data_IF_182927596897
#
_entry.id   IF_182927596897
#
_cell.length_a   1.000
_cell.length_b   1.000
_cell.length_c   1.000
_cell.angle_alpha   90.00
_cell.angle_beta   90.00
_cell.angle_gamma   90.00
#
_symmetry.space_group_name_H-M   'P 1'
#
loop_
_entity.id
_entity.type
_entity.pdbx_description
1 polymer ?
#
# COMPACT_ATOMS: atom_id res chain seq x y z
N UNK A 1 -35.56 6.03 7.36
CA UNK A 1 -35.32 5.29 6.27
C UNK A 1 -35.80 5.83 5.32
N UNK A 2 -36.98 6.82 5.66
CA UNK A 2 -37.07 7.92 4.47
C UNK A 2 -36.53 9.05 4.24
N UNK A 3 -36.10 8.92 4.82
CA UNK A 3 -34.72 9.84 4.83
C UNK A 3 -33.33 9.65 3.88
N UNK A 4 -33.06 8.64 3.42
CA UNK A 4 -32.01 8.01 2.78
C UNK A 4 -32.33 6.79 1.43
N UNK A 5 -33.17 7.59 0.74
CA UNK A 5 -33.65 6.80 -0.49
C UNK A 5 -32.26 5.83 -1.43
N UNK A 6 -30.85 6.58 -1.65
CA UNK A 6 -29.82 5.95 -1.94
C UNK A 6 -29.39 4.57 -1.28
N UNK A 7 -29.42 4.65 -0.08
CA UNK A 7 -28.79 3.02 0.64
C UNK A 7 -29.43 2.05 0.45
N UNK A 8 -30.65 1.82 0.05
CA UNK A 8 -31.65 1.20 -0.50
C UNK A 8 -31.07 0.55 -1.67
N UNK A 9 -30.57 1.36 -2.54
CA UNK A 9 -30.16 0.56 -3.91
C UNK A 9 -28.86 -0.17 -3.74
N UNK A 10 -27.97 0.35 -3.33
CA UNK A 10 -26.64 -0.76 -2.35
C UNK A 10 -26.89 -2.21 -2.07
N UNK A 11 -28.05 -2.43 -1.37
CA UNK A 11 -28.34 -3.54 -1.01
C UNK A 11 -28.52 -5.00 -2.26
N UNK A 12 -28.11 -6.07 -1.58
CA UNK A 12 -27.99 -6.60 -2.64
C UNK A 12 -29.80 -7.49 -2.57
N UNK A 13 -29.95 -8.06 -3.81
CA UNK A 13 -31.39 -8.28 -3.92
C UNK A 13 -32.10 -9.14 -2.52
N UNK A 14 -31.52 -10.08 -2.03
CA UNK A 14 -31.99 -10.62 -0.82
C UNK A 14 -32.32 -10.40 -0.02
N UNK A 15 -30.92 -9.07 0.33
CA UNK A 15 -31.01 -8.23 1.24
C UNK A 15 -32.33 -7.23 1.36
N UNK A 16 -32.36 -6.74 0.07
CA UNK A 16 -34.15 -6.15 0.07
C UNK A 16 -35.17 -6.89 -0.17
N UNK A 17 -35.44 -7.62 -0.48
CA UNK A 17 -36.19 -9.06 -0.40
C UNK A 17 -36.71 -9.53 1.69
N UNK A 18 -35.63 -9.33 2.04
CA UNK A 18 -35.49 -9.44 3.74
C UNK A 18 -35.92 -8.23 4.75
N UNK A 19 -35.51 -6.89 4.04
CA UNK A 19 -35.24 -5.90 4.55
C UNK A 19 -37.41 -5.60 4.48
N UNK A 20 -37.85 -5.78 3.38
CA UNK A 20 -39.50 -5.91 2.55
C UNK A 20 -40.38 -6.68 3.49
N UNK A 21 -39.76 -7.96 3.86
CA UNK A 21 -40.38 -9.08 4.67
C UNK A 21 -40.66 -8.32 5.89
N UNK A 22 -39.29 -8.07 6.58
CA UNK A 22 -38.72 -7.71 7.86
C UNK A 22 -40.16 -6.15 8.02
N UNK A 23 -40.19 -4.97 7.16
CA UNK A 23 -40.75 -4.07 7.29
C UNK A 23 -42.50 -4.46 7.47
N UNK A 24 -42.78 -5.50 6.28
CA UNK A 24 -44.37 -5.81 6.65
C UNK A 24 -44.69 -6.01 8.01
N UNK A 25 -43.54 -7.30 8.13
CA UNK A 25 -43.52 -8.24 9.65
C UNK A 25 -44.08 -7.10 10.54
N UNK A 26 -43.29 -6.56 10.89
CA UNK A 26 -42.89 -5.41 11.87
C UNK A 26 -43.76 -4.29 12.28
N UNK A 27 -43.85 -3.62 10.99
CA UNK A 27 -44.87 -2.75 11.21
C UNK A 27 -46.52 -3.12 11.32
N UNK A 28 -46.88 -4.05 10.92
CA UNK A 28 -48.03 -4.85 10.82
C UNK A 28 -48.11 -5.54 12.30
N UNK A 29 -46.97 -6.13 12.93
CA UNK A 29 -47.31 -6.21 14.55
C UNK A 29 -47.37 -4.93 15.41
N UNK A 30 -46.54 -4.00 15.47
CA UNK A 30 -46.53 -2.91 15.99
C UNK A 30 -48.01 -1.93 15.65
N UNK A 31 -48.61 -2.16 14.34
CA UNK A 31 -49.95 -1.53 14.54
C UNK A 31 -50.67 -1.90 14.80
N UNK A 32 -51.28 -3.56 15.12
CA UNK A 32 -51.63 -4.68 15.53
C UNK A 32 -51.60 -4.66 17.13
N UNK A 33 -50.69 -3.89 17.64
CA UNK A 33 -50.00 -4.32 18.76
C UNK A 33 -50.55 -2.53 19.63
N UNK A 34 -50.28 -1.65 18.79
CA UNK A 34 -50.88 -0.55 19.41
C UNK A 34 -52.57 -0.43 18.82
N UNK A 35 -53.14 -1.30 18.25
CA UNK A 35 -54.46 -0.99 18.25
C UNK A 35 -55.28 -1.70 19.49
N UNK A 36 -54.44 -2.92 19.81
CA UNK A 36 -54.69 -3.77 20.78
C UNK A 36 -55.08 -3.11 22.52
N UNK A 37 -53.75 -2.06 22.25
CA UNK A 37 -53.51 -1.40 23.71
C UNK A 37 -54.49 -0.30 23.72
N UNK A 38 -54.96 0.45 22.41
CA UNK A 38 -55.93 1.70 22.34
C UNK A 38 -56.80 0.99 22.83
N UNK A 39 -57.64 -0.32 22.93
CA UNK A 39 -58.56 -0.79 23.13
C UNK A 39 -58.52 -1.43 24.95
N UNK A 40 -57.42 -1.40 25.58
CA UNK A 40 -57.52 -1.92 27.00
C UNK A 40 -57.05 -0.95 27.83
N UNK A 41 -58.02 -0.03 28.33
CA UNK A 41 -57.82 1.00 29.48
C UNK A 41 -56.36 1.59 29.45
N UNK A 42 -56.45 3.12 29.23
CA UNK A 42 -55.59 4.16 29.80
C UNK A 42 -54.70 4.21 31.45
N UNK A 43 -54.62 2.79 31.67
CA UNK A 43 -54.25 2.69 33.33
C UNK A 43 -52.39 2.50 33.32
N UNK A 44 -52.35 2.53 34.39
CA UNK A 44 -50.76 1.88 34.65
C UNK A 44 -49.90 0.55 33.67
N UNK A 45 -50.41 -0.11 33.25
CA UNK A 45 -50.25 -1.40 32.77
C UNK A 45 -50.33 -1.08 31.08
N UNK A 46 -51.16 -0.43 30.92
CA UNK A 46 -51.42 -0.35 29.20
C UNK A 46 -49.62 0.43 29.04
N UNK A 47 -49.36 1.71 30.05
CA UNK A 47 -48.08 2.10 29.73
C UNK A 47 -47.10 1.84 30.28
N UNK A 48 -46.83 0.47 31.20
CA UNK A 48 -45.67 -0.40 31.13
C UNK A 48 -45.73 -1.52 30.06
N UNK A 49 -46.57 -2.29 29.52
CA UNK A 49 -46.39 -2.87 28.66
C UNK A 49 -46.14 -2.30 27.12
N UNK A 50 -46.81 -0.81 26.50
CA UNK A 50 -45.92 0.08 25.79
C UNK A 50 -44.85 0.09 26.17
N UNK A 51 -44.25 0.72 26.99
CA UNK A 51 -42.96 0.73 27.89
C UNK A 51 -41.83 -0.15 27.63
N UNK A 52 -42.42 -1.41 27.72
CA UNK A 52 -41.48 -2.79 28.00
C UNK A 52 -41.52 -2.81 26.37
N UNK A 53 -42.30 -3.05 25.37
CA UNK A 53 -42.63 -3.25 24.04
C UNK A 53 -41.29 -2.25 23.62
N UNK A 54 -41.81 -0.97 23.60
CA UNK A 54 -40.56 0.15 23.04
C UNK A 54 -39.24 0.08 22.83
N UNK A 55 -38.64 -0.65 24.21
CA UNK A 55 -37.35 -0.40 24.88
C UNK A 55 -36.89 -2.44 24.25
N UNK A 56 -37.76 -3.27 24.16
CA UNK A 56 -37.66 -4.42 23.29
C UNK A 56 -36.72 -4.23 21.93
N UNK A 57 -38.30 -3.22 21.22
CA UNK A 57 -37.70 -3.16 19.86
C UNK A 57 -36.61 -1.76 19.35
N UNK A 58 -36.32 -0.93 20.26
CA UNK A 58 -35.21 -0.15 20.59
C UNK A 58 -33.80 -1.19 20.52
N UNK A 59 -34.15 -2.25 21.51
CA UNK A 59 -32.51 -2.96 21.89
C UNK A 59 -32.40 -4.00 20.43
N UNK A 60 -33.83 -4.48 20.31
CA UNK A 60 -33.71 -5.06 18.69
C UNK A 60 -33.04 -4.73 17.37
N UNK A 61 -33.73 -3.10 17.58
CA UNK A 61 -32.90 -2.64 16.05
C UNK A 61 -31.90 -2.64 16.23
N UNK A 62 -31.37 -2.11 17.72
CA UNK A 62 -29.79 -1.37 17.97
C UNK A 62 -28.91 -3.04 17.67
N UNK A 63 -29.20 -4.17 17.60
CA UNK A 63 -28.86 -5.69 17.57
C UNK A 63 -28.81 -5.85 16.11
N UNK A 64 -29.63 -5.83 15.26
CA UNK A 64 -29.89 -5.46 13.86
C UNK A 64 -28.93 -4.20 13.70
N UNK A 65 -29.31 -3.85 13.78
CA UNK A 65 -28.01 -2.75 13.00
C UNK A 65 -26.31 -2.90 12.77
N UNK A 66 -26.13 -3.47 14.35
CA UNK A 66 -25.00 -3.93 14.96
C UNK A 66 -24.60 -5.23 13.79
N UNK A 67 -25.20 -6.14 13.68
CA UNK A 67 -25.42 -7.47 13.04
C UNK A 67 -25.50 -7.06 11.58
N UNK A 68 -26.02 -5.55 11.02
CA UNK A 68 -25.49 -5.57 9.64
C UNK A 68 -24.27 -5.37 9.72
N UNK A 69 -23.76 -4.29 10.13
CA UNK A 69 -22.44 -3.61 10.36
C UNK A 69 -21.37 -4.63 10.50
N UNK A 70 -22.02 -5.77 11.22
CA UNK A 70 -20.74 -6.42 11.03
C UNK A 70 -20.72 -7.49 9.80
N UNK A 71 -21.69 -7.72 9.00
CA UNK A 71 -22.14 -8.21 7.64
C UNK A 71 -20.83 -7.20 6.42
N UNK A 72 -21.26 -5.97 6.69
CA UNK A 72 -20.75 -5.20 5.89
C UNK A 72 -19.34 -5.00 6.05
N UNK A 73 -18.90 -5.16 7.49
CA UNK A 73 -17.45 -5.08 7.28
C UNK A 73 -16.45 -6.62 7.23
N UNK A 74 -17.35 -7.37 6.82
CA UNK A 74 -16.91 -8.62 6.65
C UNK A 74 -16.88 -8.88 5.16
N UNK A 75 -17.67 -7.97 4.25
CA UNK A 75 -17.59 -7.96 2.95
C UNK A 75 -16.29 -8.12 2.43
N UNK A 76 -16.05 -9.14 1.03
CA UNK A 76 -15.05 -8.95 0.34
C UNK A 76 -14.55 -7.81 -0.18
N UNK A 77 -15.44 -6.77 -0.73
CA UNK A 77 -15.06 -5.93 -1.19
C UNK A 77 -14.66 -4.31 -0.16
N UNK A 78 -15.10 -5.02 1.12
CA UNK A 78 -14.78 -4.10 2.07
C UNK A 78 -13.59 -4.46 2.85
N UNK A 79 -13.09 -5.74 2.75
CA UNK A 79 -11.69 -6.06 3.32
C UNK A 79 -10.91 -5.56 2.31
N UNK A 80 -11.04 -5.96 0.94
CA UNK A 80 -10.20 -5.42 0.22
C UNK A 80 -10.10 -3.44 0.59
N UNK A 81 -11.04 -3.35 0.11
CA UNK A 81 -10.75 -1.62 0.46
C UNK A 81 -9.95 -1.39 1.46
N UNK A 82 -10.55 -2.38 3.04
CA UNK A 82 -9.60 -1.51 3.63
C UNK A 82 -8.15 -1.71 3.94
N UNK A 83 -7.70 -2.96 2.99
CA UNK A 83 -6.33 -3.60 3.10
C UNK A 83 -5.53 -2.85 1.94
N UNK A 84 -6.20 -2.38 1.04
CA UNK A 84 -5.73 -1.24 -0.06
C UNK A 84 -5.64 0.15 0.62
N UNK A 85 -6.46 0.84 1.61
CA UNK A 85 -6.25 1.66 2.52
C UNK A 85 -5.50 2.18 3.40
N UNK A 86 -4.14 0.92 4.11
CA UNK A 86 -3.76 0.88 5.03
C UNK A 86 -1.76 1.13 4.17
N UNK A 87 -1.22 1.75 5.02
CA UNK A 87 0.13 2.17 5.24
C UNK A 87 0.97 0.48 5.31
N UNK A 88 1.91 0.26 5.03
CA UNK A 88 2.51 -1.02 4.24
C UNK A 88 3.19 -1.26 5.88
N UNK A 89 3.57 -0.25 6.66
CA UNK A 89 3.93 -0.72 8.07
C UNK A 89 3.09 -1.35 9.18
N UNK A 90 1.87 -0.81 8.67
CA UNK A 90 0.25 -0.93 9.54
C UNK A 90 0.21 -1.95 8.65
N UNK A 91 0.10 -2.34 7.30
CA UNK A 91 -0.06 -3.87 6.62
C UNK A 91 0.95 -5.09 7.74
N UNK A 92 1.82 -4.95 7.40
CA UNK A 92 2.98 -5.68 8.15
C UNK A 92 2.71 -6.17 9.34
N UNK A 93 1.96 -4.72 10.04
CA UNK A 93 1.91 -4.87 11.53
C UNK A 93 0.52 -6.36 11.74
N UNK A 94 -0.46 -5.85 10.76
CA UNK A 94 -1.71 -6.56 10.82
C UNK A 94 -1.94 -7.79 10.22
N UNK A 95 -0.50 -8.23 9.55
CA UNK A 95 0.10 -9.30 9.01
C UNK A 95 0.32 -10.19 10.09
N UNK A 96 1.26 -8.97 10.90
CA UNK A 96 2.07 -10.19 11.83
C UNK A 96 1.11 -10.69 13.28
N UNK A 97 -0.06 -9.68 13.07
CA UNK A 97 -1.09 -9.80 14.30
C UNK A 97 -2.49 -11.09 13.79
N UNK A 98 -2.17 -11.53 12.36
CA UNK A 98 -3.20 -12.65 11.95
C UNK A 98 -4.31 -12.04 11.68
N UNK A 99 -4.77 -10.96 11.58
CA UNK A 99 -5.60 -9.70 11.49
C UNK A 99 -5.72 -10.15 9.78
N UNK A 100 -4.56 -10.16 8.97
CA UNK A 100 -4.51 -10.39 7.37
C UNK A 100 -3.85 -11.60 7.61
N UNK A 101 -4.08 -13.11 6.13
CA UNK A 101 -2.54 -12.98 5.92
C UNK A 101 -2.11 -12.65 4.56
N UNK A 102 -0.40 -13.28 4.76
CA UNK A 102 -0.10 -11.98 3.61
C UNK A 102 -0.66 -12.84 2.58
N UNK A 103 -0.90 -13.86 2.42
CA UNK A 103 -1.34 -14.44 0.95
C UNK A 103 -2.35 -13.61 0.76
N UNK A 104 -3.86 -13.23 1.52
CA UNK A 104 -4.53 -12.52 1.29
C UNK A 104 -4.28 -11.56 0.56
N UNK A 105 -3.57 -10.47 1.01
CA UNK A 105 -2.97 -9.23 1.58
C UNK A 105 -2.46 -8.90 -0.28
N UNK A 106 -1.65 -10.03 -0.36
CA UNK A 106 -0.50 -9.97 -2.16
C UNK A 106 -1.76 -10.40 -2.97
N UNK A 107 -2.56 -11.07 -2.60
CA UNK A 107 -4.28 -11.94 -3.60
C UNK A 107 -4.60 -10.65 -3.99
N UNK A 108 -4.78 -9.43 -3.18
CA UNK A 108 -5.70 -8.14 -2.80
C UNK A 108 -5.11 -7.26 -4.05
N UNK A 109 -3.66 -7.10 -3.51
CA UNK A 109 -2.82 -6.34 -4.45
C UNK A 109 -2.79 -6.82 -6.05
N UNK A 110 -2.63 -8.39 -6.20
CA UNK A 110 -2.44 -8.57 -7.70
C UNK A 110 -3.64 -7.91 -8.24
N UNK A 111 -5.16 -8.74 -7.68
CA UNK A 111 -6.45 -8.29 -8.37
C UNK A 111 -6.18 -6.75 -8.33
N UNK A 112 -5.94 -5.90 -7.66
CA UNK A 112 -6.40 -4.46 -7.74
C UNK A 112 -5.04 -3.95 -9.45
N UNK A 113 -3.57 -4.69 -9.44
CA UNK A 113 -2.99 -4.89 -10.92
C UNK A 113 -3.88 -4.68 -11.87
N UNK A 114 -4.30 -6.29 -11.68
CA UNK A 114 -5.58 -6.82 -12.79
C UNK A 114 -6.47 -5.80 -13.48
N UNK A 115 -6.96 -5.38 -12.61
CA UNK A 115 -7.93 -4.26 -12.87
C UNK A 115 -7.64 -3.21 -13.63
N UNK A 116 -6.43 -2.12 -12.87
CA UNK A 116 -6.27 -0.98 -13.56
C UNK A 116 -4.92 -1.04 -14.58
N UNK A 117 -4.40 -2.16 -14.69
CA UNK A 117 -3.08 -1.61 -15.04
C UNK A 117 -2.80 -1.76 -16.78
N UNK A 118 -4.31 -2.54 -17.22
CA UNK A 118 -4.72 -2.28 -18.41
C UNK A 118 -4.75 -1.19 -19.16
N UNK A 119 -4.94 -0.22 -18.52
CA UNK A 119 -5.57 1.43 -18.74
C UNK A 119 -4.04 1.83 -18.22
N UNK A 120 -3.23 1.59 -17.35
CA UNK A 120 -2.57 2.59 -16.90
C UNK A 120 -0.75 2.00 -17.01
N UNK A 121 -0.64 0.78 -17.92
CA UNK A 121 0.18 0.74 -18.40
C UNK A 121 1.38 0.62 -17.12
N UNK A 122 1.82 0.41 -15.90
CA UNK A 122 2.36 0.71 -14.90
C UNK A 122 3.33 -0.53 -14.55
N UNK A 123 2.64 -1.84 -14.44
CA UNK A 123 3.65 -3.31 -13.81
C UNK A 123 3.43 -3.64 -15.67
N UNK A 124 5.01 -4.04 -15.99
CA UNK A 124 5.32 -4.22 -17.06
C UNK A 124 5.71 -5.68 -16.80
N UNK A 125 6.83 -6.44 -15.89
CA UNK A 125 7.00 -7.33 -15.66
C UNK A 125 6.14 -8.20 -13.97
N UNK A 126 4.88 -8.64 -14.15
CA UNK A 126 4.38 -9.24 -13.21
C UNK A 126 5.09 -10.19 -12.62
N UNK A 127 5.06 -10.22 -11.34
CA UNK A 127 5.62 -11.79 -10.09
C UNK A 127 4.37 -12.19 -9.79
N UNK A 128 3.39 -12.33 -10.08
CA UNK A 128 1.98 -12.87 -9.33
C UNK A 128 2.29 -13.79 -8.99
N UNK A 129 2.64 -15.37 -9.43
CA UNK A 129 2.87 -16.82 -8.36
C UNK A 129 3.90 -16.84 -8.04
N UNK A 130 5.13 -16.04 -8.26
CA UNK A 130 5.82 -16.28 -7.25
C UNK A 130 5.75 -15.24 -5.98
N UNK A 131 5.22 -14.16 -6.13
CA UNK A 131 4.55 -13.43 -4.93
C UNK A 131 4.01 -14.23 -3.82
N UNK A 132 3.03 -14.62 -4.51
CA UNK A 132 2.24 -16.05 -3.67
C UNK A 132 3.08 -17.08 -3.06
N UNK A 133 4.00 -17.68 -3.57
CA UNK A 133 4.71 -18.56 -3.20
C UNK A 133 5.61 -17.87 -1.58
N UNK A 134 5.77 -16.54 -1.77
CA UNK A 134 6.87 -15.71 -1.01
C UNK A 134 5.78 -15.65 0.42
N UNK A 135 4.31 -15.16 -0.33
CA UNK A 135 3.21 -14.97 0.80
C UNK A 135 2.88 -15.89 1.31
N UNK A 136 3.07 -17.05 1.03
CA UNK A 136 2.30 -18.49 2.17
C UNK A 136 3.79 -18.78 2.57
N UNK A 137 4.75 -18.54 2.02
CA UNK A 137 5.90 -18.64 2.92
C UNK A 137 6.21 -17.83 4.57
N UNK A 138 5.81 -16.68 4.17
CA UNK A 138 5.61 -16.08 5.17
C UNK A 138 5.03 -16.06 5.85
N UNK A 139 3.86 -16.44 5.84
CA UNK A 139 2.38 -16.80 6.73
C UNK A 139 3.07 -18.12 7.51
N UNK A 140 3.60 -18.78 7.00
CA UNK A 140 4.52 -20.34 7.58
C UNK A 140 5.34 -19.67 8.87
N UNK A 141 5.90 -18.88 8.23
CA UNK A 141 7.05 -18.23 8.92
C UNK A 141 6.59 -17.38 10.92
N UNK A 142 5.31 -16.87 10.48
CA UNK A 142 4.17 -16.59 11.31
C UNK A 142 3.64 -16.94 12.20
N UNK A 143 3.66 -18.22 11.49
CA UNK A 143 2.84 -19.76 12.30
C UNK A 143 3.57 -19.89 13.25
N UNK A 144 4.82 -20.34 13.27
CA UNK A 144 6.01 -21.55 13.33
C UNK A 144 7.00 -19.96 14.41
N UNK A 145 6.55 -18.46 14.43
CA UNK A 145 7.34 -17.67 14.99
C UNK A 145 6.72 -17.55 16.69
N UNK A 146 7.71 -17.64 17.87
CA UNK A 146 7.53 -17.62 19.37
C UNK A 146 7.48 -16.14 19.55
N UNK A 147 8.49 -15.36 18.85
CA UNK A 147 8.50 -14.13 19.02
C UNK A 147 8.00 -13.09 18.05
N UNK A 148 6.47 -12.87 17.76
CA UNK A 148 6.17 -12.12 16.70
C UNK A 148 6.74 -10.58 16.70
N UNK A 149 7.61 -10.03 17.59
CA UNK A 149 8.85 -8.62 17.42
C UNK A 149 9.80 -9.25 17.11
N UNK A 150 10.21 -9.86 16.92
CA UNK A 150 11.51 -10.42 16.04
C UNK A 150 11.68 -10.56 14.87
N UNK A 151 9.97 -10.25 14.10
CA UNK A 151 10.08 -10.96 12.69
C UNK A 151 10.60 -9.59 11.83
N UNK A 152 11.15 -9.98 10.67
CA UNK A 152 11.57 -8.96 9.98
C UNK A 152 10.11 -8.01 10.20
N UNK A 153 10.36 -6.34 9.53
CA UNK A 153 9.54 -5.37 9.72
C UNK A 153 8.39 -5.67 8.52
N UNK A 154 8.54 -6.27 7.32
CA UNK A 154 7.46 -5.70 6.22
C UNK A 154 7.77 -7.22 6.04
N UNK A 155 8.10 -8.05 6.77
CA UNK A 155 7.54 -9.52 6.45
C UNK A 155 5.73 -9.75 5.82
N UNK A 156 5.59 -10.34 4.38
CA UNK A 156 4.66 -10.74 3.78
C UNK A 156 4.09 -9.10 3.17
N UNK A 157 4.54 -8.19 3.10
CA UNK A 157 4.30 -6.97 2.45
C UNK A 157 4.92 -6.88 0.92
N UNK A 158 3.80 -6.52 0.11
CA UNK A 158 4.06 -6.60 -1.44
C UNK A 158 4.63 -5.17 -1.90
N UNK A 159 5.47 -5.12 -2.51
CA UNK A 159 5.96 -4.05 -3.14
C UNK A 159 6.15 -3.99 -4.49
N UNK A 160 6.70 -2.84 -4.93
CA UNK A 160 6.83 -3.10 -6.52
C UNK A 160 8.07 -1.81 -6.60
N UNK A 161 8.95 -2.55 -7.85
CA UNK A 161 10.54 -2.24 -8.07
C UNK A 161 10.75 -1.36 -9.70
N UNK A 162 10.86 -0.29 -9.86
CA UNK A 162 11.27 -0.28 -10.92
C UNK A 162 11.91 -0.78 -11.71
N UNK A 163 11.68 -0.92 -12.96
CA UNK A 163 12.81 -1.87 -14.08
C UNK A 163 14.21 -2.13 -13.94
N UNK A 164 14.74 -0.68 -13.88
CA UNK A 164 16.16 -0.09 -13.65
C UNK A 164 16.61 -0.17 -12.65
N UNK A 165 16.37 -0.87 -11.79
CA UNK A 165 17.15 -2.05 -10.67
C UNK A 165 16.89 -3.44 -11.24
N UNK A 166 17.99 -4.33 -11.16
CA UNK A 166 18.31 -5.09 -10.95
C UNK A 166 17.60 -6.61 -10.07
N UNK A 167 16.94 -7.14 -10.31
CA UNK A 167 16.19 -8.09 -9.90
C UNK A 167 16.20 -9.34 -10.37
N UNK A 168 16.87 -10.52 -9.45
CA UNK A 168 17.65 -11.77 -9.82
C UNK A 168 16.36 -12.39 -10.87
N UNK A 169 16.92 -13.07 -11.99
CA UNK A 169 16.29 -13.50 -12.84
C UNK A 169 14.99 -12.64 -13.42
N UNK A 170 14.96 -11.32 -13.27
CA UNK A 170 14.07 -10.58 -13.96
C UNK A 170 14.67 -9.58 -15.26
N UNK A 171 13.99 -9.36 -16.10
CA UNK A 171 14.78 -8.78 -17.08
C UNK A 171 14.91 -7.34 -16.78
N UNK A 172 16.21 -6.73 -17.20
CA UNK A 172 17.16 -6.05 -16.67
C UNK A 172 17.40 -4.77 -18.02
N UNK A 173 16.29 -4.25 -18.66
CA UNK A 173 16.64 -3.65 -20.02
C UNK A 173 16.50 -2.32 -20.27
N UNK A 174 16.35 -1.51 -18.87
CA UNK A 174 16.25 -0.20 -18.91
C UNK A 174 15.18 0.50 -20.17
N UNK A 175 14.24 -0.29 -20.42
CA UNK A 175 13.78 0.26 -21.57
C UNK A 175 14.62 0.13 -23.28
N UNK A 176 15.74 -0.14 -23.45
CA UNK A 176 16.80 0.39 -23.98
C UNK A 176 16.33 -0.94 -25.22
N UNK A 177 16.24 -0.96 -26.31
CA UNK A 177 15.81 -2.52 -26.97
C UNK A 177 16.82 -2.96 -27.40
N UNK A 178 18.52 -2.66 -27.52
CA UNK A 178 19.45 -3.25 -27.57
C UNK A 178 19.80 -4.18 -26.52
N UNK A 179 18.88 -3.77 -25.54
CA UNK A 179 18.79 -4.59 -23.95
C UNK A 179 17.78 -5.11 -23.45
N UNK A 180 16.79 -5.75 -24.44
CA UNK A 180 15.32 -6.23 -24.20
C UNK A 180 15.47 -7.97 -24.10
N UNK A 181 16.98 -8.46 -23.98
CA UNK A 181 17.10 -9.57 -23.52
C UNK A 181 18.53 -9.93 -21.98
N UNK A 182 17.92 -8.81 -22.20
CA UNK A 182 19.19 -9.17 -20.62
C UNK A 182 18.49 -8.99 -19.34
N UNK A 183 18.81 -9.83 -18.61
CA UNK A 183 18.14 -10.85 -17.62
C UNK A 183 19.11 -10.38 -16.09
N UNK A 184 18.90 -9.90 -15.03
CA UNK A 184 19.34 -9.55 -13.85
C UNK A 184 20.03 -10.95 -13.92
N UNK A 185 21.42 -11.02 -13.02
CA UNK A 185 22.09 -12.18 -12.62
C UNK A 185 21.82 -12.51 -11.15
N UNK A 186 21.99 -11.01 -10.26
CA UNK A 186 21.71 -10.91 -8.98
C UNK A 186 20.94 -9.73 -8.45
N UNK A 187 19.84 -9.24 -7.64
CA UNK A 187 19.23 -8.58 -6.89
C UNK A 187 20.20 -7.46 -6.67
N UNK A 188 19.71 -6.18 -6.89
CA UNK A 188 20.00 -4.52 -6.58
C UNK A 188 20.28 -4.91 -5.00
N UNK A 189 21.89 -4.06 -4.05
CA UNK A 189 21.82 -4.21 -2.69
C UNK A 189 20.20 -3.61 -1.95
N UNK A 190 19.73 -2.56 -2.62
CA UNK A 190 18.54 -2.35 -2.40
C UNK A 190 17.27 -3.06 -2.18
N UNK A 191 17.16 -4.23 -3.04
CA UNK A 191 16.16 -4.90 -3.41
C UNK A 191 16.58 -6.26 -2.65
N UNK A 192 17.61 -6.72 -1.95
CA UNK A 192 18.39 -7.17 -1.12
C UNK A 192 17.87 -7.00 0.15
N UNK A 193 18.05 -5.23 1.00
CA UNK A 193 18.05 -5.24 1.80
C UNK A 193 16.44 -5.15 2.10
N UNK A 194 15.38 -4.53 1.08
CA UNK A 194 13.82 -5.19 1.71
C UNK A 194 13.35 -6.21 1.50
N UNK A 195 14.21 -7.52 0.44
CA UNK A 195 13.97 -8.93 0.89
C UNK A 195 14.10 -9.21 2.00
N UNK A 196 15.45 -9.21 2.76
CA UNK A 196 15.53 -9.07 4.34
C UNK A 196 14.78 -8.71 5.16
N UNK A 197 14.32 -7.29 4.77
CA UNK A 197 12.85 -7.34 5.56
C UNK A 197 11.82 -7.99 5.47
N UNK A 198 11.78 -9.00 4.45
CA UNK A 198 10.33 -10.14 4.40
C UNK A 198 9.74 -9.22 3.43
N UNK A 199 9.44 -8.22 2.87
CA UNK A 199 9.14 -7.58 1.46
C UNK A 199 9.10 -8.23 0.66
N UNK A 200 7.77 -8.23 -0.43
CA UNK A 200 7.27 -9.36 -1.37
C UNK A 200 7.45 -8.63 -2.73
N UNK A 201 8.81 -8.73 -3.89
CA UNK A 201 8.39 -8.38 -4.87
C UNK A 201 7.10 -8.51 -6.03
N UNK A 202 6.05 -8.09 -5.91
CA UNK A 202 5.15 -8.52 -6.71
C UNK A 202 5.21 -8.09 -8.34
N UNK A 203 5.88 -6.63 -8.56
CA UNK A 203 6.28 -6.68 -10.15
C UNK A 203 7.37 -5.76 -10.69
N UNK A 204 7.80 -5.62 -11.29
CA UNK A 204 8.69 -4.30 -12.29
C UNK A 204 7.79 -3.43 -12.59
N UNK A 205 8.09 -2.42 -12.32
CA UNK A 205 7.23 -1.45 -13.27
C UNK A 205 8.27 -0.34 -14.07
N UNK A 206 7.29 0.15 -14.98
CA UNK A 206 7.49 0.71 -16.54
C UNK A 206 8.44 2.03 -15.79
N UNK A 207 9.51 2.90 -16.71
CA UNK A 207 10.50 3.63 -16.46
C UNK A 207 10.73 4.49 -18.08
N UNK A 208 10.93 5.51 -17.46
CA UNK A 208 11.71 6.08 -19.08
C UNK A 208 12.80 5.54 -19.75
N UNK A 209 13.09 5.52 -21.10
CA UNK A 209 13.92 4.83 -21.70
C UNK A 209 15.47 5.20 -21.03
N UNK A 210 16.53 4.62 -20.68
CA UNK A 210 17.72 4.77 -19.94
C UNK A 210 17.25 5.69 -18.60
N UNK A 211 16.54 5.83 -18.10
CA UNK A 211 15.85 6.51 -17.03
C UNK A 211 16.02 8.14 -17.32
N UNK A 212 15.87 8.75 -18.67
CA UNK A 212 16.43 9.75 -19.23
C UNK A 212 15.48 10.72 -19.91
N UNK A 213 14.05 10.60 -19.01
CA UNK A 213 13.31 11.85 -19.08
C UNK A 213 12.25 11.65 -18.50
N UNK A 214 11.13 12.97 -18.41
CA UNK A 214 9.98 13.10 -17.25
C UNK A 214 8.92 12.59 -17.68
N UNK A 215 8.64 11.52 -18.74
CA UNK A 215 7.64 11.05 -18.99
C UNK A 215 8.19 9.23 -19.32
N UNK A 216 7.08 8.48 -18.55
CA UNK A 216 7.92 6.86 -18.56
C UNK A 216 7.09 5.94 -19.78
N UNK A 217 8.05 6.32 -20.96
CA UNK A 217 8.06 6.06 -22.23
C UNK A 217 8.91 5.04 -23.05
N UNK A 218 9.06 3.85 -23.17
CA UNK A 218 10.23 3.36 -23.92
C UNK A 218 9.69 2.49 -25.03
N UNK A 219 10.29 1.76 -25.85
CA UNK A 219 9.93 1.07 -27.05
C UNK A 219 9.76 -0.44 -26.94
N UNK A 220 10.32 -0.61 -25.50
CA UNK A 220 9.74 -2.01 -25.12
C UNK A 220 8.65 -2.42 -24.42
N UNK A 221 8.58 -1.20 -23.53
CA UNK A 221 7.41 -1.31 -23.05
C UNK A 221 6.15 -0.48 -22.89
N UNK A 222 6.53 0.41 -23.81
CA UNK A 222 5.24 1.54 -23.88
C UNK A 222 5.10 2.60 -22.94
N UNK A 223 4.06 3.62 -23.04
CA UNK A 223 3.85 4.16 -22.25
C UNK A 223 3.44 4.26 -21.24
N UNK A 224 3.57 4.91 -19.98
CA UNK A 224 2.51 4.86 -18.94
C UNK A 224 1.75 5.69 -18.96
N UNK A 225 0.76 5.84 -17.89
CA UNK A 225 -0.12 7.00 -18.19
C UNK A 225 -0.74 7.09 -16.50
N UNK A 226 -0.97 8.25 -16.10
CA UNK A 226 -1.55 8.77 -14.73
C UNK A 226 -2.55 8.14 -14.72
N UNK A 227 -2.90 7.38 -13.41
CA UNK A 227 -4.11 7.50 -13.05
C UNK A 227 -5.35 7.89 -12.80
N UNK A 228 -4.92 9.18 -12.66
CA UNK A 228 -5.89 10.02 -12.46
C UNK A 228 -6.96 10.67 -13.36
N UNK A 229 -5.51 10.81 -15.01
CA UNK A 229 -6.09 10.93 -16.22
C UNK A 229 -5.48 9.87 -17.02
N UNK A 230 -5.52 9.36 -17.98
CA UNK A 230 -4.93 8.40 -18.89
C UNK A 230 -4.21 9.01 -20.14
N UNK A 231 -5.31 10.42 -20.39
CA UNK A 231 -4.35 11.19 -21.30
C UNK A 231 -3.24 12.32 -20.95
N UNK A 232 -3.06 12.09 -19.37
CA UNK A 232 -2.15 12.92 -19.13
C UNK A 232 -0.75 12.32 -18.54
N UNK A 233 0.55 12.91 -18.45
CA UNK A 233 1.78 11.86 -18.62
C UNK A 233 1.80 11.89 -16.42
N UNK A 234 2.00 10.41 -16.54
CA UNK A 234 2.97 9.74 -15.46
C UNK A 234 3.89 10.26 -14.48
N UNK A 235 4.74 11.19 -15.38
CA UNK A 235 5.93 11.42 -14.44
C UNK A 235 7.39 10.39 -15.28
N UNK A 236 8.17 11.04 -14.65
CA UNK A 236 9.68 10.01 -14.93
C UNK A 236 10.76 10.79 -14.55
N UNK A 237 11.44 9.56 -14.49
CA UNK A 237 11.74 8.32 -15.07
C UNK A 237 10.91 7.07 -14.14
N UNK A 238 10.50 7.96 -13.06
CA UNK A 238 9.97 6.35 -12.34
C UNK A 238 8.32 6.66 -12.19
N UNK A 239 7.78 7.07 -13.56
CA UNK A 239 6.12 7.22 -13.46
C UNK A 239 5.83 5.57 -13.62
N UNK A 240 6.33 4.53 -14.01
CA UNK A 240 5.41 3.24 -13.55
C UNK A 240 5.06 3.30 -12.17
N UNK A 241 5.94 3.38 -10.72
CA UNK A 241 5.93 3.51 -9.56
C UNK A 241 4.83 4.40 -9.06
N UNK A 242 5.29 5.79 -9.44
CA UNK A 242 4.26 6.74 -9.85
C UNK A 242 2.66 6.53 -9.80
N UNK A 243 2.43 6.03 -11.17
CA UNK A 243 1.19 5.81 -11.47
C UNK A 243 0.57 4.41 -10.93
N UNK A 244 1.39 3.27 -10.65
CA UNK A 244 0.58 2.00 -9.28
C UNK A 244 0.88 2.57 -8.03
N UNK A 245 1.40 3.45 -7.67
CA UNK A 245 0.70 4.04 -5.96
C UNK A 245 -0.50 4.73 -6.15
N UNK A 246 -0.45 5.63 -7.12
CA UNK A 246 -1.18 6.63 -7.26
C UNK A 246 -2.31 6.08 -7.78
N UNK A 247 -2.79 4.75 -8.40
CA UNK A 247 -3.57 3.93 -8.65
C UNK A 247 -4.52 3.07 -7.08
N UNK A 248 -3.09 3.13 -6.01
CA UNK A 248 -3.68 2.22 -5.11
C UNK A 248 -3.01 0.96 -5.13
N UNK A 249 -3.02 0.15 -6.40
CA UNK A 249 -2.54 -1.13 -6.87
C UNK A 249 -1.34 -1.64 -6.34
N UNK A 250 -0.45 -0.87 -5.68
CA UNK A 250 0.58 -0.54 -4.70
C UNK A 250 0.46 0.43 -3.79
N UNK A 251 1.91 -0.46 -2.44
CA UNK A 251 1.57 0.37 -1.01
C UNK A 251 3.09 1.25 -1.04
N UNK A 252 3.64 0.32 -1.48
CA UNK A 252 5.20 1.06 -1.39
C UNK A 252 6.04 0.49 -2.60
N UNK A 253 6.95 1.84 -2.82
CA UNK A 253 8.19 1.05 -4.37
C UNK A 253 9.47 2.17 -3.94
N UNK A 254 10.06 1.25 -4.97
CA UNK A 254 11.38 1.99 -5.17
C UNK A 254 11.77 2.75 -6.43
N UNK A 255 12.25 3.60 -6.42
CA UNK A 255 12.54 4.55 -7.45
C UNK A 255 13.91 5.16 -7.40
N UNK A 256 14.41 5.90 -8.42
CA UNK A 256 15.42 6.22 -8.55
C UNK A 256 15.42 7.96 -8.83
N UNK A 257 16.59 9.04 -8.39
CA UNK A 257 16.18 10.18 -8.41
C UNK A 257 17.35 11.23 -8.80
N UNK A 258 17.96 11.29 -10.16
CA UNK A 258 18.83 12.41 -10.49
C UNK A 258 18.34 14.00 -10.60
N UNK A 259 17.36 13.94 -11.41
CA UNK A 259 16.86 15.44 -12.11
C UNK A 259 15.39 15.47 -11.65
N UNK A 260 14.91 14.51 -10.34
CA UNK A 260 13.38 14.88 -10.43
C UNK A 260 12.77 13.39 -10.28
N UNK A 261 13.24 12.38 -10.56
CA UNK A 261 12.80 11.09 -11.07
C UNK A 261 12.38 10.27 -10.23
N UNK A 262 12.18 10.78 -8.26
CA UNK A 262 11.08 10.08 -7.59
C UNK A 262 10.42 11.09 -7.57
N UNK A 263 10.36 12.67 -7.60
CA UNK A 263 9.49 13.65 -6.67
C UNK A 263 8.88 14.09 -8.25
N UNK A 264 8.50 14.19 -9.15
CA UNK A 264 7.96 14.83 -10.31
C UNK A 264 7.24 13.51 -10.41
N UNK A 265 7.65 11.97 -11.01
CA UNK A 265 6.14 11.36 -10.96
C UNK A 265 5.62 11.43 -9.43
N UNK A 266 6.25 11.80 -8.06
CA UNK A 266 5.40 11.82 -7.26
C UNK A 266 4.35 12.81 -7.06
N UNK A 267 4.96 13.86 -7.24
CA UNK A 267 3.72 14.85 -7.43
C UNK A 267 2.70 14.87 -8.20
N UNK A 268 3.26 14.40 -9.90
CA UNK A 268 1.88 14.27 -10.56
C UNK A 268 0.91 13.06 -10.04
N UNK A 269 1.36 12.29 -9.45
CA UNK A 269 0.47 11.23 -9.13
C UNK A 269 -0.07 11.39 -7.80
N UNK A 270 -0.06 12.22 -7.34
CA UNK A 270 -0.59 12.34 -5.65
C UNK A 270 0.15 11.34 -4.47
N UNK A 271 0.97 11.03 -4.56
CA UNK A 271 2.01 9.96 -3.83
C UNK A 271 3.09 11.10 -3.15
N UNK A 272 4.04 10.41 -2.16
CA UNK A 272 4.61 10.30 -1.85
C UNK A 272 5.78 9.85 -2.20
N UNK A 273 7.17 10.73 -1.96
CA UNK A 273 8.11 10.25 -2.59
C UNK A 273 9.65 10.83 -1.86
N UNK A 274 10.60 10.53 -1.59
CA UNK A 274 11.96 10.73 -0.99
C UNK A 274 12.55 10.92 -1.83
N UNK A 275 13.69 11.21 -1.92
CA UNK A 275 15.54 11.79 -3.00
C UNK A 275 15.91 11.67 -1.11
N UNK A 276 16.76 11.08 -0.95
CA UNK A 276 17.83 10.93 -0.11
C UNK A 276 18.93 11.53 -0.62
N UNK A 277 19.76 11.81 0.89
CA UNK A 277 21.32 12.41 0.43
C UNK A 277 21.52 11.23 -0.53
N UNK A 278 22.36 11.74 -1.32
CA UNK A 278 23.28 11.34 -2.51
C UNK A 278 24.16 10.06 -1.64
N UNK A 279 24.06 8.70 -2.22
CA UNK A 279 25.13 7.63 -1.40
C UNK A 279 24.52 7.07 -0.37
N UNK A 280 23.49 7.76 0.37
CA UNK A 280 23.31 7.12 1.85
C UNK A 280 22.53 5.59 1.27
N UNK A 281 21.54 5.56 0.47
CA UNK A 281 21.18 3.96 -0.03
C UNK A 281 21.89 3.80 -1.37
N UNK A 282 22.68 2.34 -1.01
CA UNK A 282 23.55 2.12 -2.76
C UNK A 282 22.94 2.42 -3.84
N UNK A 283 23.47 2.58 -4.85
CA UNK A 283 23.33 2.42 -6.03
C UNK A 283 23.81 1.45 -6.82
N UNK A 284 24.36 0.29 -6.68
CA UNK A 284 24.77 -1.21 -6.94
C UNK A 284 23.63 -1.83 -7.51
N UNK A 285 23.37 -1.96 -8.61
CA UNK A 285 22.58 -2.79 -9.66
C UNK A 285 21.84 -1.81 -10.63
N UNK A 286 21.81 -0.96 -10.39
CA UNK A 286 21.19 -0.33 -11.49
C UNK A 286 21.83 0.52 -12.83
N UNK A 287 21.12 0.20 -13.84
CA UNK A 287 21.11 0.94 -15.19
C UNK A 287 20.02 2.10 -15.60
N UNK A 288 20.80 3.22 -16.53
CA UNK A 288 22.36 3.16 -16.61
C UNK A 288 23.09 3.16 -15.30
N UNK A 289 24.28 3.40 -15.12
CA UNK A 289 25.40 3.04 -14.40
C UNK A 289 25.45 5.15 -14.28
N UNK A 290 25.39 5.63 -13.01
CA UNK A 290 25.95 6.70 -12.97
C UNK A 290 27.30 7.11 -13.20
N UNK A 291 28.02 7.94 -14.00
CA UNK A 291 29.07 8.43 -14.20
C UNK A 291 29.04 10.29 -14.26
N UNK A 292 30.40 10.07 -14.12
CA UNK A 292 30.76 11.86 -13.53
C UNK A 292 30.12 12.29 -12.19
N UNK A 293 29.41 13.54 -12.93
CA UNK A 293 28.65 14.16 -11.67
C UNK A 293 27.39 14.01 -11.14
N UNK A 294 27.28 13.08 -12.33
CA UNK A 294 25.49 11.82 -12.13
C UNK A 294 25.90 10.80 -10.87
N UNK A 295 26.88 10.43 -10.61
CA UNK A 295 27.19 9.71 -9.35
C UNK A 295 26.58 10.52 -8.35
N UNK A 296 26.93 11.41 -8.12
CA UNK A 296 26.73 12.39 -6.56
C UNK A 296 25.35 13.38 -6.70
N UNK A 297 25.06 13.01 -7.64
CA UNK A 297 22.79 13.59 -8.26
C UNK A 297 22.15 12.12 -7.81
N UNK A 298 22.54 11.18 -8.43
CA UNK A 298 21.88 9.99 -8.34
C UNK A 298 21.78 9.46 -6.71
N UNK A 299 20.13 8.92 -6.94
CA UNK A 299 19.80 8.62 -5.38
C UNK A 299 18.94 7.51 -5.54
N UNK A 300 18.79 6.70 -4.58
CA UNK A 300 18.01 5.96 -4.63
C UNK A 300 17.15 5.86 -3.22
N UNK A 301 15.22 5.93 -3.68
CA UNK A 301 15.04 6.44 -2.72
C UNK A 301 13.23 5.68 -2.55
N UNK A 302 12.34 5.77 -1.49
CA UNK A 302 11.21 5.33 -1.47
C UNK A 302 10.42 5.89 -2.09
N UNK A 303 9.43 5.39 -2.63
CA UNK A 303 7.99 6.14 -3.07
C UNK A 303 6.70 5.36 -2.43
N UNK A 304 5.99 5.82 -1.56
CA UNK A 304 4.89 5.63 -0.96
C UNK A 304 3.93 6.17 -0.90
N UNK A 305 2.31 5.44 -0.93
CA UNK A 305 0.98 6.68 -0.39
C UNK A 305 0.85 6.71 0.45
N UNK A 306 1.73 6.43 1.52
CA UNK A 306 1.51 6.97 2.51
C UNK A 306 2.37 8.11 3.42
N UNK A 307 3.00 8.88 3.95
CA UNK A 307 3.97 9.51 4.52
C UNK A 307 4.91 8.68 5.36
N UNK A 308 3.97 8.40 6.38
CA UNK A 308 4.80 7.15 7.61
C UNK A 308 5.72 6.16 7.31
N UNK A 309 5.50 6.25 5.91
CA UNK A 309 6.20 4.68 4.91
C UNK A 309 7.91 5.06 4.76
N UNK A 310 7.61 6.78 4.13
CA UNK A 310 8.74 6.72 4.08
C UNK A 310 10.21 6.54 4.72
N UNK A 311 10.15 7.21 5.87
CA UNK A 311 11.06 7.13 6.54
C UNK A 311 11.49 5.81 7.22
N UNK A 312 10.74 4.98 7.81
CA UNK A 312 11.02 3.28 8.15
C UNK A 312 11.08 2.51 6.68
N UNK A 313 11.22 3.07 5.61
CA UNK A 313 11.50 2.00 4.57
C UNK A 313 13.13 2.32 4.28
N UNK A 314 13.01 3.76 4.27
CA UNK A 314 14.76 4.47 3.92
C UNK A 314 15.34 3.59 4.71
N UNK A 315 15.28 3.85 6.28
CA UNK A 315 15.71 2.81 7.13
C UNK A 315 16.53 1.55 6.37
N UNK A 316 15.25 0.23 6.30
CA UNK A 316 15.41 -0.36 5.53
C UNK A 316 16.41 -0.91 4.42
N UNK A 317 16.39 0.58 3.48
CA UNK A 317 16.61 0.67 2.09
C UNK A 317 18.20 0.88 2.43
N UNK A 318 18.78 2.00 3.67
CA UNK A 318 20.05 2.27 3.73
C UNK A 318 20.77 1.49 4.72
N UNK A 319 20.60 0.53 5.40
CA UNK A 319 20.84 -0.92 6.03
C UNK A 319 21.82 -0.05 7.00
N UNK A 320 23.32 -0.31 6.84
CA UNK A 320 24.10 0.20 7.87
C UNK A 320 24.73 1.42 7.56
N UNK A 321 24.25 1.63 6.39
CA UNK A 321 25.02 3.10 6.33
C UNK A 321 24.23 4.18 6.90
N UNK A 322 23.19 3.93 7.88
CA UNK A 322 22.69 4.57 8.52
C UNK A 322 23.30 4.83 10.25
N UNK A 323 24.41 3.87 10.57
CA UNK A 323 25.58 3.78 11.54
C UNK A 323 26.46 4.91 11.41
N UNK A 324 26.49 5.65 10.62
CA UNK A 324 27.33 7.10 10.10
C UNK A 324 26.47 8.08 10.64
N UNK A 325 24.89 8.21 10.54
CA UNK A 325 23.95 9.20 10.28
C UNK A 325 22.77 9.05 11.58
N UNK A 326 23.41 8.28 12.75
CA UNK A 326 22.26 8.46 13.65
C UNK A 326 21.59 9.43 14.18
N UNK A 327 20.34 9.40 14.34
CA UNK A 327 19.54 10.57 15.44
C UNK A 327 19.68 11.63 16.27
N UNK A 328 20.90 10.46 17.14
CA UNK A 328 21.90 11.11 18.12
C UNK A 328 22.26 12.37 18.00
N UNK A 329 22.64 13.02 16.16
CA UNK A 329 23.56 13.71 16.05
C UNK A 329 22.29 15.23 15.20
N UNK A 330 21.09 14.56 15.46
CA UNK A 330 20.38 15.77 14.50
C UNK A 330 18.97 15.59 15.58
N UNK A 331 18.89 16.55 16.70
CA UNK A 331 17.65 16.79 17.88
C UNK A 331 17.13 18.40 16.52
N UNK A 332 16.16 17.99 16.22
CA UNK A 332 14.89 18.90 15.98
C UNK A 332 14.91 19.26 16.96
N UNK A 333 14.84 20.52 17.44
CA UNK A 333 14.48 21.56 18.48
C UNK A 333 14.61 21.42 19.66
N UNK A 334 15.37 21.72 20.01
CA UNK A 334 15.41 22.65 21.20
C UNK A 334 16.81 23.44 21.66
N UNK A 335 16.95 24.47 21.43
CA UNK A 335 18.17 25.94 21.54
C UNK A 335 18.96 25.20 22.52
N UNK A 336 20.28 25.15 22.14
CA UNK A 336 21.68 25.13 23.01
C UNK A 336 22.66 24.15 22.13
N UNK A 337 23.64 25.57 21.84
CA UNK A 337 25.24 25.07 21.53
C UNK A 337 25.40 23.87 20.91
N UNK A 338 26.21 24.32 19.73
CA UNK A 338 26.97 23.05 18.55
C UNK A 338 28.22 23.12 19.30
N UNK A 339 28.51 21.98 19.98
CA UNK A 339 29.88 21.26 19.91
C UNK A 339 30.10 20.23 18.77
N UNK A 340 31.19 20.66 18.03
CA UNK A 340 31.63 19.92 16.86
C UNK A 340 32.39 18.46 17.44
N UNK A 341 31.96 17.29 17.78
CA UNK A 341 33.13 16.16 18.04
C UNK A 341 33.01 15.52 16.95
N UNK A 342 34.09 16.35 16.08
CA UNK A 342 35.14 15.41 15.26
C UNK A 342 35.32 13.78 14.74
N UNK A 343 34.50 13.20 14.37
CA UNK A 343 34.56 12.14 13.73
C UNK A 343 34.98 12.10 11.81
N UNK A 344 36.17 11.79 11.39
CA UNK A 344 36.41 12.04 10.09
C UNK A 344 35.83 11.41 9.16
N UNK A 345 34.90 11.97 7.79
CA UNK A 345 34.49 11.70 6.64
C UNK A 345 35.32 10.37 5.92
N UNK A 346 36.21 10.16 6.24
CA UNK A 346 37.29 9.00 5.48
C UNK A 346 36.53 7.52 6.14
N UNK A 347 35.99 7.28 6.62
CA UNK A 347 35.37 6.12 7.35
C UNK A 347 33.45 5.96 6.57
N UNK A 348 33.27 6.65 5.88
CA UNK A 348 32.01 6.44 5.16
C UNK A 348 32.11 5.90 3.78
N UNK A 349 33.15 6.31 3.14
CA UNK A 349 33.55 6.18 1.44
C UNK A 349 33.92 4.76 1.21
N UNK A 350 33.25 3.96 0.45
CA UNK A 350 33.77 2.85 -0.13
C UNK A 350 35.51 3.01 -0.55
N UNK A 351 36.24 2.12 -0.42
CA UNK A 351 37.10 1.96 -0.48
C UNK A 351 37.46 2.49 -2.32
N UNK A 352 37.97 3.21 -2.56
CA UNK A 352 38.50 4.05 -4.00
C UNK A 352 37.35 3.87 -5.14
N UNK A 353 37.08 5.30 -5.32
CA UNK A 353 36.26 5.23 -6.71
C UNK A 353 37.10 5.71 -7.48
#
# INVERSE_FOLDING_TARGET
WNSFPYLFSLLSSSCRSMVRWWKSVCVNVLLRVVQVVGKVGTGMVGWLVSAVMTRRYVEERALFAQRVKNVQQKSPDHVKMTVLNLPAFELAKKIRQKTYTSQQVVDIFISEIVEVNGIINAVVVPQFEVAREEAKHADKIIEEAQHLDTLPPLLGVPISVKESFSVKGLPFTSGLIKRKNVVAADDADVIKNLRKSGAIVIGLTNMSELCMWYESSNPIYGRTKNPYNPMRIAGGSSGGEGSILGSGASVIGVGADVGGSIRLPSFFNGIFGHKPTALLVSNTGQYPNAEGEAVRMLSTGPMARYSTDLWPMLTIMAENSFSCLSPHHYTFGKKHNFEHNKRHPSQCLPPSV
#
